data_IF_377682555326
#
_entry.id   IF_377682555326
#
_cell.length_a   1.000
_cell.length_b   1.000
_cell.length_c   1.000
_cell.angle_alpha   90.00
_cell.angle_beta   90.00
_cell.angle_gamma   90.00
#
_symmetry.space_group_name_H-M   'P 1'
#
loop_
_entity.id
_entity.type
_entity.pdbx_description
1 polymer ?
#
# COMPACT_ATOMS: atom_id res chain seq x y z
N UNK A 1 2.59 -5.79 23.02
CA UNK A 1 1.76 -6.71 22.42
C UNK A 1 1.35 -5.48 20.93
N UNK A 2 1.73 -5.99 19.86
CA UNK A 2 1.66 -5.91 18.70
C UNK A 2 0.08 -5.38 18.26
N UNK A 3 -0.43 -4.10 18.47
CA UNK A 3 -1.45 -3.52 18.29
C UNK A 3 -1.93 -3.52 16.72
N UNK A 4 -3.47 -4.56 16.47
CA UNK A 4 -3.66 -4.83 15.22
C UNK A 4 -4.57 -3.49 14.60
N UNK A 5 -4.44 -2.95 13.29
CA UNK A 5 -4.94 -1.44 12.96
C UNK A 5 -6.02 -2.22 11.77
N UNK A 6 -7.03 -1.52 11.32
CA UNK A 6 -7.90 -1.89 10.17
C UNK A 6 -7.38 -1.27 9.10
N UNK A 7 -6.63 -1.87 8.01
CA UNK A 7 -6.37 -0.68 7.15
C UNK A 7 -7.16 -1.52 5.66
N UNK A 8 -6.98 -0.18 4.90
CA UNK A 8 -7.83 -0.38 3.53
C UNK A 8 -6.27 -0.44 2.97
N UNK A 9 -6.79 -1.76 2.15
CA UNK A 9 -5.62 -1.83 0.93
C UNK A 9 -5.97 -1.50 -0.71
N UNK A 10 -5.07 -0.56 -1.31
CA UNK A 10 -5.43 -0.33 -2.62
C UNK A 10 -4.38 -1.22 -3.81
N UNK A 11 -4.70 -1.42 -4.64
CA UNK A 11 -3.48 -2.02 -5.72
C UNK A 11 -3.91 -1.45 -6.95
N UNK A 12 -3.72 -0.81 -7.57
CA UNK A 12 -3.81 -0.13 -8.73
C UNK A 12 -2.93 -0.59 -9.84
N UNK A 13 -3.51 -1.29 -10.68
CA UNK A 13 -2.66 -2.03 -11.89
C UNK A 13 -2.78 -0.78 -13.31
N UNK A 14 -2.34 -0.58 -13.79
CA UNK A 14 -2.01 0.34 -15.26
C UNK A 14 -2.19 -0.35 -16.62
N UNK A 15 -2.11 -2.32 -16.42
CA UNK A 15 -2.31 -3.15 -17.60
C UNK A 15 -3.56 -2.84 -17.99
N UNK A 16 -4.56 -2.65 -16.79
CA UNK A 16 -5.98 -2.92 -17.15
C UNK A 16 -6.64 -1.95 -16.18
N UNK A 17 -6.47 -0.62 -16.15
CA UNK A 17 -6.69 0.42 -14.98
C UNK A 17 -7.63 0.12 -14.38
N UNK A 18 -7.59 -0.87 -13.67
CA UNK A 18 -7.95 -1.19 -12.68
C UNK A 18 -7.89 -1.02 -11.37
N UNK A 19 -8.98 -0.17 -10.22
CA UNK A 19 -7.83 -0.55 -8.55
C UNK A 19 -8.98 -1.62 -8.12
N UNK A 20 -8.09 -2.80 -7.13
CA UNK A 20 -8.71 -3.52 -6.57
C UNK A 20 -8.64 -2.72 -5.05
N UNK A 21 -9.68 -3.16 -4.23
CA UNK A 21 -9.80 -2.35 -3.03
C UNK A 21 -9.90 -3.83 -1.90
N UNK A 22 -9.31 -3.99 -0.57
CA UNK A 22 -9.43 -4.43 0.09
C UNK A 22 -9.22 -4.55 1.89
N UNK A 23 -9.55 -5.13 2.62
CA UNK A 23 -9.55 -4.77 3.94
C UNK A 23 -8.75 -6.10 4.54
N UNK A 24 -8.07 -5.44 5.62
CA UNK A 24 -6.41 -6.45 6.36
C UNK A 24 -6.68 -5.72 8.00
N UNK A 25 -7.25 -6.42 8.58
CA UNK A 25 -6.72 -6.25 9.98
C UNK A 25 -5.62 -6.96 10.54
N UNK A 26 -3.95 -6.34 10.38
CA UNK A 26 -2.67 -6.85 10.42
C UNK A 26 -2.46 -5.43 11.47
N UNK A 27 -1.06 -6.00 12.16
CA UNK A 27 -0.19 -4.98 12.79
C UNK A 27 0.97 -4.35 11.23
N UNK A 28 1.54 -3.23 11.62
CA UNK A 28 2.24 -2.41 10.63
C UNK A 28 2.87 -3.53 9.88
N UNK A 29 3.73 -4.17 10.49
CA UNK A 29 4.77 -5.20 10.12
C UNK A 29 3.82 -6.33 9.16
N UNK A 30 2.85 -6.75 10.21
CA UNK A 30 1.77 -7.91 9.05
C UNK A 30 1.33 -7.24 7.79
N UNK A 31 1.00 -6.12 7.75
CA UNK A 31 0.69 -5.05 6.67
C UNK A 31 1.81 -5.14 5.59
N UNK A 32 2.91 -4.26 5.85
CA UNK A 32 4.46 -4.32 4.86
C UNK A 32 4.44 -5.77 4.25
N UNK A 33 4.27 -6.83 4.86
CA UNK A 33 4.95 -8.10 4.07
C UNK A 33 3.84 -8.74 3.58
N UNK A 34 2.50 -8.31 3.95
CA UNK A 34 1.54 -8.29 2.87
C UNK A 34 1.31 -7.62 1.73
N UNK A 35 2.24 -6.43 1.28
CA UNK A 35 2.57 -5.62 0.40
C UNK A 35 3.36 -6.30 -0.15
N UNK A 36 4.89 -6.84 0.23
CA UNK A 36 5.47 -7.31 -0.45
C UNK A 36 5.44 -8.77 -1.31
N UNK A 37 4.55 -9.47 -0.63
CA UNK A 37 4.29 -10.75 -1.18
C UNK A 37 3.04 -10.46 -2.10
N UNK A 38 2.20 -9.57 -1.91
CA UNK A 38 1.28 -8.93 -3.30
C UNK A 38 2.36 -9.03 -4.71
N UNK A 39 3.39 -7.98 -4.20
CA UNK A 39 4.61 -7.38 -5.23
C UNK A 39 5.43 -9.61 -5.94
N UNK A 40 5.91 -9.84 -4.89
CA UNK A 40 6.46 -11.40 -5.46
C UNK A 40 4.99 -11.85 -6.28
N UNK A 41 3.90 -12.11 -5.59
CA UNK A 41 3.11 -13.13 -6.46
C UNK A 41 3.02 -12.31 -7.64
N UNK A 42 2.61 -10.81 -7.66
CA UNK A 42 2.70 -10.15 -9.38
C UNK A 42 4.04 -10.42 -10.45
N UNK A 43 4.84 -10.47 -9.72
CA UNK A 43 6.22 -11.18 -10.33
C UNK A 43 5.95 -12.52 -11.07
N UNK A 44 5.76 -13.22 -10.19
CA UNK A 44 5.21 -14.88 -10.88
C UNK A 44 4.55 -14.93 -11.53
N UNK A 45 2.97 -13.68 -11.66
CA UNK A 45 2.13 -14.24 -12.03
C UNK A 45 2.53 -13.08 -13.27
N UNK A 46 3.22 -12.23 -13.86
CA UNK A 46 3.38 -11.59 -14.67
C UNK A 46 4.64 -12.25 -16.29
N UNK A 47 4.18 -12.16 -17.43
CA UNK A 47 4.45 -12.60 -18.23
C UNK A 47 5.86 -11.80 -18.69
N UNK A 48 6.27 -10.67 -17.97
CA UNK A 48 6.89 -9.76 -18.04
C UNK A 48 7.89 -9.55 -17.15
N UNK A 49 9.47 -9.49 -17.42
CA UNK A 49 10.10 -8.99 -16.44
C UNK A 49 9.81 -7.88 -16.02
N UNK A 50 9.93 -8.16 -14.49
CA UNK A 50 9.59 -6.69 -13.45
C UNK A 50 11.02 -6.09 -13.45
N UNK A 51 11.52 -4.98 -13.77
CA UNK A 51 12.06 -3.71 -14.23
C UNK A 51 12.48 -3.20 -13.09
N UNK A 52 11.67 -2.74 -11.65
CA UNK A 52 12.08 -2.18 -10.61
C UNK A 52 11.39 -2.56 -9.71
N UNK A 53 11.15 -2.33 -8.62
CA UNK A 53 9.95 -3.11 -7.66
C UNK A 53 10.77 -2.77 -6.23
N UNK A 54 9.78 -2.41 -5.09
CA UNK A 54 10.14 -2.70 -3.90
C UNK A 54 10.21 -4.18 -3.45
N UNK A 55 11.60 -4.22 -3.23
CA UNK A 55 12.38 -5.49 -2.27
C UNK A 55 12.34 -6.03 -1.30
N UNK A 56 12.24 -5.42 0.01
CA UNK A 56 12.12 -5.30 0.78
C UNK A 56 11.65 -4.35 2.05
N UNK A 57 11.03 -4.79 2.81
CA UNK A 57 10.36 -3.83 4.14
C UNK A 57 10.87 -2.56 4.76
N UNK A 58 12.17 -2.25 4.20
CA UNK A 58 12.95 -1.23 4.83
C UNK A 58 12.38 0.24 3.36
N UNK A 59 12.34 -0.51 2.15
CA UNK A 59 12.14 0.33 1.39
C UNK A 59 10.47 0.62 0.56
N UNK A 60 9.76 -0.12 1.92
CA UNK A 60 8.04 0.33 2.09
C UNK A 60 8.16 2.14 2.04
N UNK A 61 7.75 2.78 1.58
CA UNK A 61 7.68 4.14 1.71
C UNK A 61 6.29 4.33 3.22
N UNK A 62 6.66 5.32 4.01
CA UNK A 62 6.05 4.75 5.13
C UNK A 62 5.21 6.58 5.32
N UNK A 63 4.31 6.84 5.41
CA UNK A 63 3.73 8.34 5.62
C UNK A 63 2.81 7.89 7.17
N UNK A 64 3.65 9.35 7.39
CA UNK A 64 3.17 9.77 9.25
C UNK A 64 2.27 10.52 9.52
N UNK A 65 1.40 10.73 9.84
CA UNK A 65 0.54 11.49 10.58
C UNK A 65 1.25 12.56 11.54
N UNK A 66 1.04 13.87 10.85
CA UNK A 66 1.88 14.79 11.53
C UNK A 66 2.69 15.46 13.15
N UNK A 67 0.96 15.32 13.75
CA UNK A 67 1.17 15.07 15.25
C UNK A 67 1.32 13.79 15.80
N UNK A 68 0.44 13.33 15.51
CA UNK A 68 0.64 11.89 16.94
C UNK A 68 1.49 10.97 15.98
N UNK A 69 2.55 11.09 14.48
CA UNK A 69 3.41 10.31 14.34
C UNK A 69 2.57 8.69 14.01
N UNK A 70 1.82 8.54 14.03
CA UNK A 70 1.19 7.13 13.87
C UNK A 70 1.24 7.44 12.05
N UNK A 71 1.68 5.84 12.29
CA UNK A 71 1.55 5.13 10.52
C UNK A 71 0.25 5.46 9.97
N UNK A 72 -0.04 6.56 8.94
CA UNK A 72 -1.51 6.42 8.35
C UNK A 72 -1.26 5.86 7.03
N UNK A 73 -0.09 5.69 6.22
CA UNK A 73 -0.35 5.29 4.83
C UNK A 73 1.57 4.15 4.59
N UNK A 74 1.14 3.22 4.06
CA UNK A 74 2.49 2.26 3.44
C UNK A 74 2.28 2.28 1.92
N UNK A 75 3.48 2.71 1.35
CA UNK A 75 3.20 2.04 -0.13
C UNK A 75 4.25 1.61 -0.89
N UNK A 76 3.89 0.91 -1.61
CA UNK A 76 5.13 0.23 -2.29
C UNK A 76 4.59 0.04 -4.40
N UNK A 77 5.76 -0.30 -4.87
CA UNK A 77 5.29 -0.38 -6.22
C UNK A 77 6.04 -1.49 -6.88
N UNK A 78 5.52 -2.14 -7.81
CA UNK A 78 6.00 -2.70 -8.85
C UNK A 78 5.96 -2.10 -10.29
N UNK A 79 7.10 -2.38 -11.11
CA UNK A 79 7.37 -2.06 -12.71
C UNK A 79 7.67 -2.90 -13.24
N UNK A 80 6.97 -3.20 -14.68
CA UNK A 80 7.34 -4.09 -15.72
C UNK A 80 7.54 -3.18 -16.79
N UNK A 81 7.63 -3.98 -17.86
CA UNK A 81 8.02 -2.91 -19.34
C UNK A 81 6.94 -2.14 -19.67
N UNK A 82 5.87 -2.71 -19.68
CA UNK A 82 4.58 -2.07 -20.16
C UNK A 82 3.43 -1.61 -19.57
N UNK A 83 3.79 -2.26 -18.14
CA UNK A 83 2.67 -1.53 -16.68
C UNK A 83 3.29 -1.30 -15.34
N UNK A 84 2.35 -0.71 -14.89
CA UNK A 84 3.52 -0.76 -13.53
C UNK A 84 1.75 -0.91 -12.21
N UNK A 85 2.31 -1.45 -11.24
CA UNK A 85 1.09 -1.84 -9.52
C UNK A 85 1.66 -1.13 -9.12
N UNK A 86 0.84 -0.42 -8.24
CA UNK A 86 1.18 0.61 -7.25
C UNK A 86 0.14 0.07 -5.98
N UNK A 87 0.64 -0.08 -4.56
CA UNK A 87 0.05 -0.79 -3.52
C UNK A 87 -0.09 0.31 -2.18
N UNK A 88 -0.87 0.43 -2.05
CA UNK A 88 -0.65 1.29 -0.76
C UNK A 88 -1.74 0.50 0.26
N UNK A 89 -1.53 1.02 1.30
CA UNK A 89 -2.16 0.51 2.66
C UNK A 89 -2.41 1.54 3.56
N UNK A 90 -3.87 2.12 3.70
CA UNK A 90 -3.70 3.26 5.22
C UNK A 90 -4.92 2.59 6.02
N UNK A 91 -4.50 2.91 7.47
CA UNK A 91 -5.12 2.70 8.38
C UNK A 91 -6.80 3.74 8.01
N UNK A 92 -7.69 2.81 8.46
CA UNK A 92 -9.34 3.54 8.66
C UNK A 92 -9.77 4.45 9.43
N UNK A 93 -8.93 4.46 10.60
CA UNK A 93 -9.29 6.02 11.53
C UNK A 93 -8.38 6.45 11.30
N UNK A 94 -7.54 7.08 10.23
CA UNK A 94 -6.64 8.02 9.67
C UNK A 94 -7.34 8.34 8.67
N UNK A 95 -8.35 7.59 7.71
CA UNK A 95 -9.22 8.43 6.87
C UNK A 95 -9.50 9.42 7.18
N UNK A 96 -9.64 10.67 6.59
CA UNK A 96 -10.34 12.22 6.84
C UNK A 96 -11.51 11.93 6.46
N UNK A 97 -12.41 12.63 7.00
CA UNK A 97 -14.33 12.88 6.44
C UNK A 97 -13.66 13.32 5.29
N UNK A 98 -14.54 13.59 4.91
CA UNK A 98 -14.66 15.15 3.33
C UNK A 98 -15.04 15.96 4.30
N UNK A 99 -15.83 16.30 5.10
CA UNK A 99 -16.67 16.92 5.53
C UNK A 99 -15.57 17.99 6.89
N UNK A 100 -14.35 17.71 6.92
CA UNK A 100 -13.51 18.11 7.56
C UNK A 100 -12.39 19.15 7.43
N UNK A 101 -12.61 19.42 5.86
CA UNK A 101 -12.42 20.61 5.43
C UNK A 101 -12.74 21.44 5.54
N UNK A 102 -11.88 22.47 6.65
CA UNK A 102 -12.52 23.59 6.90
C UNK A 102 -11.84 24.55 5.63
N UNK A 103 -12.38 24.85 4.45
CA UNK A 103 -12.57 25.38 2.96
C UNK A 103 -11.84 26.79 3.85
N UNK A 104 -10.69 26.90 3.79
CA UNK A 104 -9.94 28.84 4.35
C UNK A 104 -9.81 29.27 2.71
#
# INVERSE_FOLDING_TARGET
MNQKNKWIVAISNTYDYSITLLHLTATVEEAKRYLLNSIEKEKEMSYEMCTRSTENIDEISVNLHHISKSITELSAHACFETYSVEYSAQTVDMIQDVTDIDLI
#
